data_IF_077859422379
#
_entry.id   IF_077859422379
#
_cell.length_a   1.000
_cell.length_b   1.000
_cell.length_c   1.000
_cell.angle_alpha   90.00
_cell.angle_beta   90.00
_cell.angle_gamma   90.00
#
_symmetry.space_group_name_H-M   'P 1'
#
loop_
_entity.id
_entity.type
_entity.pdbx_description
1 polymer ?
#
# COMPACT_ATOMS: atom_id res chain seq x y z
N UNK A 1 -5.20 -72.79 50.67
CA UNK A 1 -4.67 -71.80 49.81
C UNK A 1 -4.30 -71.47 48.51
N UNK A 2 -5.08 -70.90 47.69
CA UNK A 2 -4.49 -70.79 46.73
C UNK A 2 -3.63 -69.31 45.90
N UNK A 3 -2.00 -69.77 45.70
CA UNK A 3 -1.67 -68.99 45.45
C UNK A 3 -1.48 -68.15 43.87
N UNK A 4 -1.92 -67.01 43.91
CA UNK A 4 -2.17 -66.46 42.85
C UNK A 4 -0.76 -66.17 41.66
N UNK A 5 -0.26 -66.88 41.23
CA UNK A 5 0.86 -66.59 40.11
C UNK A 5 0.97 -65.37 39.38
N UNK A 6 1.34 -63.91 40.07
CA UNK A 6 1.81 -62.98 39.35
C UNK A 6 2.40 -63.14 38.22
N UNK A 7 1.87 -62.67 37.09
CA UNK A 7 2.00 -62.44 35.34
C UNK A 7 2.99 -61.81 35.64
N UNK A 8 4.57 -61.81 35.46
CA UNK A 8 5.15 -61.23 34.94
C UNK A 8 5.39 -60.65 33.79
N UNK A 9 4.84 -59.19 33.46
CA UNK A 9 4.73 -58.56 32.69
C UNK A 9 6.09 -58.45 31.81
N UNK A 10 6.19 -58.96 30.64
CA UNK A 10 8.15 -59.15 29.61
C UNK A 10 8.31 -57.86 29.50
N UNK A 11 8.68 -56.58 30.09
CA UNK A 11 8.77 -55.42 29.24
C UNK A 11 9.49 -55.51 28.10
N UNK A 12 9.07 -55.57 26.81
CA UNK A 12 9.78 -55.66 25.86
C UNK A 12 10.41 -53.71 25.65
N UNK A 13 11.72 -54.52 25.30
CA UNK A 13 12.93 -53.20 25.09
C UNK A 13 12.60 -52.56 24.12
N UNK A 14 12.48 -51.75 23.96
CA UNK A 14 12.55 -50.84 22.32
C UNK A 14 13.27 -51.60 20.92
N UNK A 15 12.95 -51.83 20.31
CA UNK A 15 13.63 -52.40 18.88
C UNK A 15 14.82 -51.39 18.59
N UNK A 16 15.90 -51.58 18.36
CA UNK A 16 17.02 -50.60 17.48
C UNK A 16 16.18 -50.21 16.50
N UNK A 17 15.96 -51.18 15.42
CA UNK A 17 15.03 -51.12 14.15
C UNK A 17 14.14 -50.22 14.40
N UNK A 18 12.95 -50.09 15.43
CA UNK A 18 11.90 -49.29 15.91
C UNK A 18 12.38 -47.89 16.13
N UNK A 19 13.24 -47.84 16.90
CA UNK A 19 13.73 -46.24 16.89
C UNK A 19 14.60 -45.57 15.70
N UNK A 20 15.41 -46.38 14.73
CA UNK A 20 15.49 -45.72 13.91
C UNK A 20 14.59 -45.38 12.37
N UNK A 21 13.02 -45.90 12.94
CA UNK A 21 12.39 -45.70 11.50
C UNK A 21 11.64 -44.69 12.25
N UNK A 22 11.22 -44.76 13.48
CA UNK A 22 10.36 -43.88 13.91
C UNK A 22 11.28 -41.94 13.99
N UNK A 23 12.71 -42.47 14.19
CA UNK A 23 13.75 -40.99 13.77
C UNK A 23 13.67 -40.61 12.31
N UNK A 24 12.99 -41.63 11.37
CA UNK A 24 13.19 -41.48 10.04
C UNK A 24 11.65 -40.96 9.73
N UNK A 25 10.94 -41.00 10.25
CA UNK A 25 9.39 -40.78 10.33
C UNK A 25 9.22 -38.98 10.46
N UNK A 26 10.29 -38.63 11.65
CA UNK A 26 10.20 -37.65 12.70
C UNK A 26 10.91 -36.51 11.81
N UNK A 27 11.92 -37.11 10.84
CA UNK A 27 12.94 -35.67 10.54
C UNK A 27 11.98 -35.59 9.54
N UNK A 28 11.61 -36.58 8.35
CA UNK A 28 10.35 -35.71 7.54
C UNK A 28 9.48 -34.92 8.15
N UNK A 29 9.03 -34.90 9.08
CA UNK A 29 7.55 -33.95 9.71
C UNK A 29 8.43 -32.51 10.01
N UNK A 30 9.49 -33.04 10.88
CA UNK A 30 9.99 -31.08 10.70
C UNK A 30 10.96 -30.68 9.56
N UNK A 31 10.56 -31.46 8.58
CA UNK A 31 11.45 -30.80 7.56
C UNK A 31 10.15 -30.58 6.59
N UNK A 32 8.88 -31.03 6.81
CA UNK A 32 7.80 -30.24 5.82
C UNK A 32 7.24 -29.67 6.93
N UNK A 33 7.08 -29.07 7.96
CA UNK A 33 6.80 -28.47 8.88
C UNK A 33 7.65 -27.01 8.94
N UNK A 34 8.51 -27.21 8.77
CA UNK A 34 10.07 -25.81 8.60
C UNK A 34 9.85 -25.58 6.73
N UNK A 35 9.46 -26.21 6.16
CA UNK A 35 9.05 -25.70 4.97
C UNK A 35 8.07 -24.87 4.84
N UNK A 36 7.05 -25.36 5.05
CA UNK A 36 5.80 -24.47 5.48
C UNK A 36 5.73 -23.49 6.35
N UNK A 37 6.18 -23.21 7.17
CA UNK A 37 6.67 -22.22 8.26
C UNK A 37 7.47 -21.10 7.16
N UNK A 38 8.44 -21.57 6.23
CA UNK A 38 8.87 -20.48 5.62
C UNK A 38 8.22 -20.16 4.30
N UNK A 39 7.88 -21.15 3.80
CA UNK A 39 6.78 -20.59 2.54
C UNK A 39 5.33 -19.31 3.25
N UNK A 40 4.82 -19.81 4.55
CA UNK A 40 3.74 -19.09 4.88
C UNK A 40 4.56 -17.69 5.54
N UNK A 41 5.58 -17.52 5.83
CA UNK A 41 6.37 -16.01 5.91
C UNK A 41 6.39 -15.44 4.80
N UNK A 42 6.93 -15.83 3.57
CA UNK A 42 7.38 -15.18 3.04
C UNK A 42 5.72 -14.64 1.74
N UNK A 43 4.62 -15.59 2.15
CA UNK A 43 3.56 -15.05 1.48
C UNK A 43 2.90 -13.94 2.52
N UNK A 44 2.85 -13.93 3.80
CA UNK A 44 2.40 -13.35 4.58
C UNK A 44 3.51 -11.92 4.11
N UNK A 45 4.33 -11.96 4.12
CA UNK A 45 4.78 -10.39 4.00
C UNK A 45 4.73 -10.21 2.49
N UNK A 46 4.53 -10.71 1.59
CA UNK A 46 4.10 -10.40 -0.02
C UNK A 46 2.61 -9.80 0.20
N UNK A 47 1.77 -10.78 0.78
CA UNK A 47 0.24 -9.99 0.94
C UNK A 47 0.01 -8.60 2.36
N UNK A 48 0.65 -8.23 2.98
CA UNK A 48 1.19 -7.38 3.62
C UNK A 48 1.46 -5.97 2.98
N UNK A 49 2.28 -6.38 2.16
CA UNK A 49 3.07 -5.13 1.10
C UNK A 49 1.89 -5.08 -0.10
N UNK A 50 1.38 -5.84 -0.35
CA UNK A 50 0.17 -6.17 -1.63
C UNK A 50 -1.09 -4.78 -1.07
N UNK A 51 -1.34 -5.52 0.17
CA UNK A 51 -2.49 -4.68 1.13
C UNK A 51 -2.02 -3.23 1.41
N UNK A 52 -1.36 -2.71 1.70
CA UNK A 52 -0.70 -1.38 1.80
C UNK A 52 -0.47 -0.48 0.36
N UNK A 53 0.48 -1.06 -0.52
CA UNK A 53 0.00 -0.70 -1.55
C UNK A 53 -1.44 -0.47 -2.01
N UNK A 54 -2.34 -1.64 -2.42
CA UNK A 54 -3.88 -1.20 -2.49
C UNK A 54 -4.23 0.12 -1.43
N UNK A 55 -4.12 -0.01 0.13
CA UNK A 55 -4.93 1.32 0.52
C UNK A 55 -4.23 2.70 0.41
N UNK A 56 -2.61 2.82 0.46
CA UNK A 56 -2.37 4.11 -0.40
C UNK A 56 -2.73 4.37 -1.70
N UNK A 57 -3.21 3.23 -2.47
CA UNK A 57 -3.85 3.43 -3.69
C UNK A 57 -5.40 4.27 -3.59
N UNK A 58 -5.69 3.46 -3.37
CA UNK A 58 -7.38 4.12 -2.96
C UNK A 58 -7.33 5.52 -2.13
N UNK A 59 -6.53 5.77 -0.96
CA UNK A 59 -6.59 6.80 -0.80
C UNK A 59 -5.89 7.94 -1.52
N UNK A 60 -5.11 8.16 -2.67
CA UNK A 60 -4.64 8.56 -3.43
C UNK A 60 -5.72 8.63 -4.35
N UNK A 61 -6.26 7.96 -4.89
CA UNK A 61 -7.64 8.10 -5.92
C UNK A 61 -8.39 8.63 -5.39
N UNK A 62 -9.34 8.42 -4.11
CA UNK A 62 -10.14 9.24 -3.40
C UNK A 62 -9.66 10.89 -3.01
N UNK A 63 -8.52 11.28 -2.76
CA UNK A 63 -8.13 12.64 -3.02
C UNK A 63 -7.87 13.19 -4.24
N UNK A 64 -7.79 12.44 -5.25
CA UNK A 64 -7.70 13.10 -6.70
C UNK A 64 -9.51 13.09 -6.63
N UNK A 65 -10.39 12.36 -6.56
CA UNK A 65 -11.69 12.61 -6.79
C UNK A 65 -12.17 13.34 -5.97
N UNK A 66 -11.84 13.79 -4.47
CA UNK A 66 -12.11 14.79 -4.28
C UNK A 66 -11.87 16.05 -4.48
N UNK A 67 -11.04 16.60 -4.74
CA UNK A 67 -10.71 17.46 -5.82
C UNK A 67 -10.87 17.77 -6.96
N UNK A 68 -10.89 16.64 -7.58
CA UNK A 68 -11.55 17.31 -9.06
C UNK A 68 -13.24 17.43 -8.82
N UNK A 69 -13.76 16.80 -7.70
CA UNK A 69 -15.61 17.01 -7.77
C UNK A 69 -15.58 18.53 -7.14
N UNK A 70 -14.39 18.77 -6.16
CA UNK A 70 -14.14 20.44 -5.71
C UNK A 70 -14.06 21.61 -6.86
N UNK A 71 -13.14 20.90 -8.21
CA UNK A 71 -13.10 21.64 -8.90
C UNK A 71 -14.27 21.76 -10.16
N UNK A 72 -15.11 21.05 -9.91
CA UNK A 72 -15.92 21.01 -11.08
C UNK A 72 -17.50 21.60 -10.12
N UNK A 73 -17.85 21.34 -8.72
CA UNK A 73 -19.07 22.41 -8.30
C UNK A 73 -18.87 23.60 -7.79
N UNK A 74 -17.93 24.26 -8.41
CA UNK A 74 -17.95 26.07 -8.55
C UNK A 74 -19.22 26.46 -9.02
N UNK A 75 -20.32 25.70 -9.39
CA UNK A 75 -21.21 25.73 -10.20
C UNK A 75 -21.59 27.22 -10.22
N UNK A 76 -21.99 27.37 -11.44
CA UNK A 76 -22.48 28.50 -12.36
C UNK A 76 -21.83 29.82 -12.70
N UNK A 77 -21.24 29.83 -13.24
CA UNK A 77 -20.49 30.66 -14.17
C UNK A 77 -20.45 30.13 -15.42
N UNK A 78 -20.79 30.81 -16.62
CA UNK A 78 -21.17 30.72 -18.00
C UNK A 78 -19.52 30.48 -18.82
N UNK A 79 -18.58 30.35 -18.58
CA UNK A 79 -17.92 30.71 -19.08
C UNK A 79 -16.41 29.51 -18.23
N UNK A 80 -15.76 28.51 -19.19
CA UNK A 80 -14.55 28.04 -19.48
C UNK A 80 -13.45 28.01 -18.85
N UNK A 81 -13.92 28.46 -17.18
CA UNK A 81 -12.71 28.38 -16.30
C UNK A 81 -12.37 27.00 -15.54
N UNK A 82 -13.09 25.92 -15.70
CA UNK A 82 -12.79 24.60 -14.86
C UNK A 82 -12.24 23.85 -16.53
N UNK A 83 -11.06 24.09 -16.78
CA UNK A 83 -9.97 22.86 -17.07
C UNK A 83 -8.94 22.11 -16.21
N UNK A 84 -9.59 21.16 -16.64
CA UNK A 84 -8.86 19.62 -16.12
C UNK A 84 -8.15 19.95 -17.44
N UNK A 85 -6.78 20.75 -17.30
CA UNK A 85 -5.98 20.24 -18.36
C UNK A 85 -4.78 19.07 -17.68
N UNK A 86 -4.97 17.89 -18.71
CA UNK A 86 -3.89 16.83 -18.97
C UNK A 86 -2.63 17.69 -19.25
N UNK A 87 -1.22 18.45 -18.99
CA UNK A 87 -0.51 18.86 -19.48
C UNK A 87 0.09 17.49 -20.74
N UNK A 88 -0.06 17.55 -21.56
CA UNK A 88 0.49 16.65 -22.59
C UNK A 88 1.43 16.95 -22.69
N UNK A 89 2.26 17.99 -22.70
CA UNK A 89 3.75 18.47 -22.81
C UNK A 89 5.19 17.68 -21.81
N UNK A 90 4.38 17.24 -20.44
CA UNK A 90 5.26 16.64 -19.09
C UNK A 90 4.45 15.88 -18.82
N UNK A 91 4.20 14.44 -19.46
CA UNK A 91 3.52 13.39 -19.74
C UNK A 91 3.15 12.88 -17.67
N UNK A 92 3.44 13.42 -16.98
CA UNK A 92 3.66 12.77 -15.50
C UNK A 92 2.67 14.19 -14.89
N UNK A 93 1.98 14.92 -15.19
CA UNK A 93 1.51 16.13 -14.46
C UNK A 93 -0.19 16.07 -14.72
N UNK A 94 -0.94 16.17 -13.95
CA UNK A 94 -2.74 16.28 -13.89
C UNK A 94 -2.68 17.79 -13.03
N UNK A 95 -2.91 18.79 -13.42
CA UNK A 95 -3.85 19.96 -13.51
C UNK A 95 -5.07 20.17 -13.09
N UNK A 96 -5.25 20.54 -11.72
CA UNK A 96 -6.81 20.87 -11.47
C UNK A 96 -7.23 22.65 -11.32
N UNK A 97 -8.01 23.23 -11.33
CA UNK A 97 -8.39 24.59 -11.25
C UNK A 97 -9.90 24.22 -10.21
N UNK A 98 -9.45 25.01 -9.41
CA UNK A 98 -10.42 25.11 -8.56
C UNK A 98 -10.83 26.62 -8.45
N UNK A 99 -11.98 27.12 -8.39
CA UNK A 99 -12.47 28.87 -8.60
C UNK A 99 -14.21 28.58 -7.85
N UNK A 100 -13.59 28.82 -6.48
CA UNK A 100 -15.04 29.14 -5.93
C UNK A 100 -15.01 30.59 -5.71
N UNK A 101 -16.45 30.80 -5.57
CA UNK A 101 -17.25 32.56 -4.79
C UNK A 101 -15.73 33.20 -4.25
N UNK A 102 -15.76 32.50 -3.18
CA UNK A 102 -14.55 33.87 -2.16
C UNK A 102 -12.98 33.44 -2.08
N UNK A 103 -12.65 31.82 -3.05
CA UNK A 103 -11.58 31.27 -2.78
C UNK A 103 -11.21 30.43 -4.27
N UNK A 104 -10.29 30.88 -4.73
CA UNK A 104 -9.67 30.17 -5.69
C UNK A 104 -7.96 29.65 -5.58
N UNK A 105 -8.54 28.43 -6.04
CA UNK A 105 -7.15 27.42 -6.16
C UNK A 105 -6.81 26.31 -6.99
N UNK A 106 -5.32 26.38 -7.30
CA UNK A 106 -4.98 25.75 -8.55
C UNK A 106 -4.31 24.58 -8.34
N UNK A 107 -4.67 23.39 -8.21
CA UNK A 107 -4.09 22.03 -7.75
C UNK A 107 -3.32 21.23 -8.88
N UNK A 108 -1.93 21.34 -8.39
CA UNK A 108 -1.38 20.56 -9.88
C UNK A 108 -0.51 19.27 -8.66
N UNK A 109 -1.24 18.09 -9.47
CA UNK A 109 -0.37 16.89 -9.17
C UNK A 109 0.97 16.30 -9.80
N UNK A 110 1.94 15.79 -9.16
CA UNK A 110 3.00 15.85 -10.16
C UNK A 110 3.60 14.35 -9.39
N UNK A 111 4.11 13.91 -10.24
CA UNK A 111 5.35 12.74 -9.64
C UNK A 111 6.57 12.91 -9.09
N UNK A 112 7.30 12.61 -8.31
CA UNK A 112 8.69 13.05 -7.85
C UNK A 112 9.69 12.72 -8.79
N UNK A 113 10.87 13.63 -8.65
CA UNK A 113 11.88 12.89 -9.45
C UNK A 113 12.19 12.21 -9.80
N UNK A 114 12.36 11.69 -10.85
CA UNK A 114 12.53 10.25 -11.56
C UNK A 114 14.04 9.89 -11.15
N UNK A 115 14.44 10.82 -11.41
CA UNK A 115 16.65 10.38 -11.58
C UNK A 115 16.82 10.19 -9.85
N UNK A 116 15.78 11.13 -8.86
CA UNK A 116 16.01 10.60 -7.54
C UNK A 116 15.66 9.11 -6.88
N UNK A 117 16.19 8.12 -6.84
CA UNK A 117 15.66 7.25 -5.91
C UNK A 117 14.95 7.01 -4.65
N UNK A 118 15.40 8.20 -3.92
CA UNK A 118 14.80 8.51 -2.73
C UNK A 118 12.90 9.11 -3.13
N UNK A 119 12.55 10.10 -4.22
CA UNK A 119 11.52 10.78 -4.67
C UNK A 119 11.25 10.37 -5.88
N UNK A 120 11.45 9.29 -6.45
CA UNK A 120 10.91 8.44 -7.88
C UNK A 120 9.22 7.95 -7.56
N UNK A 121 9.28 7.45 -6.09
CA UNK A 121 8.22 6.48 -6.01
C UNK A 121 6.86 7.33 -5.22
N UNK A 122 6.90 8.71 -5.11
CA UNK A 122 6.24 9.63 -4.57
C UNK A 122 5.41 10.73 -5.42
N UNK A 123 4.40 10.89 -5.05
CA UNK A 123 3.18 11.93 -6.00
C UNK A 123 3.18 13.11 -5.02
N UNK A 124 3.33 14.34 -5.14
CA UNK A 124 2.55 15.60 -4.84
C UNK A 124 1.61 16.32 -5.14
N UNK A 125 1.17 16.75 -4.19
CA UNK A 125 -0.16 18.00 -4.49
C UNK A 125 1.09 19.11 -4.07
N UNK A 126 0.56 19.66 -5.25
CA UNK A 126 1.02 21.24 -5.01
C UNK A 126 -0.39 22.38 -4.87
N UNK A 127 -0.47 23.03 -3.70
CA UNK A 127 -1.68 24.06 -3.96
C UNK A 127 -1.19 25.25 -3.74
N UNK A 128 -1.78 25.74 -4.93
CA UNK A 128 -1.28 28.06 -5.26
C UNK A 128 -3.05 28.52 -5.12
N UNK A 129 -2.67 29.32 -4.32
CA UNK A 129 -4.04 30.14 -3.91
C UNK A 129 -3.90 31.77 -5.08
N UNK A 130 -5.36 31.61 -5.67
CA UNK A 130 -5.60 32.89 -6.76
C UNK A 130 -6.15 34.11 -6.07
N UNK A 131 -5.05 35.15 -6.47
CA UNK A 131 -5.42 36.48 -5.71
C UNK A 131 -6.39 37.63 -6.42
N UNK A 132 -6.98 37.83 -6.38
CA UNK A 132 -8.32 38.15 -7.29
C UNK A 132 -7.76 39.99 -7.31
N UNK A 133 -7.36 40.37 -6.27
CA UNK A 133 -6.95 41.60 -6.54
C UNK A 133 -6.20 41.97 -7.49
N UNK A 134 -5.03 40.94 -7.67
CA UNK A 134 -3.58 40.96 -8.96
C UNK A 134 -4.50 39.97 -9.86
N UNK A 135 -5.85 39.46 -9.95
CA UNK A 135 -5.66 38.40 -10.64
C UNK A 135 -4.75 37.69 -11.59
N UNK A 136 -4.01 36.83 -10.23
CA UNK A 136 -3.24 35.88 -11.02
C UNK A 136 -3.08 35.33 -9.63
N UNK A 137 -2.46 33.84 -10.18
CA UNK A 137 -2.02 32.72 -9.06
C UNK A 137 -1.11 33.51 -7.84
N UNK A 138 -0.66 34.04 -6.71
CA UNK A 138 0.03 35.15 -6.77
C UNK A 138 -0.13 34.06 -5.23
N UNK A 139 1.08 34.00 -4.83
CA UNK A 139 1.67 32.96 -3.40
C UNK A 139 2.54 32.60 -3.47
N UNK A 140 3.03 31.78 -2.45
CA UNK A 140 4.28 30.40 -2.12
C UNK A 140 3.01 28.91 -2.35
N UNK A 141 3.41 28.32 -3.26
CA UNK A 141 3.20 27.58 -4.18
C UNK A 141 3.25 25.94 -2.66
N UNK A 142 2.40 25.88 -1.82
CA UNK A 142 2.21 24.43 -1.12
C UNK A 142 2.35 23.60 -1.58
N UNK A 143 3.45 22.46 -1.33
CA UNK A 143 3.96 21.11 -1.73
C UNK A 143 3.73 20.34 -0.30
N UNK A 144 2.80 18.98 -0.52
CA UNK A 144 2.32 18.62 -0.17
C UNK A 144 2.47 17.06 -0.12
N UNK A 145 3.25 15.74 0.25
CA UNK A 145 3.18 14.57 0.14
C UNK A 145 1.67 14.23 -0.08
N UNK A 146 1.13 13.52 -1.12
CA UNK A 146 -0.15 12.49 -1.52
C UNK A 146 -0.44 11.41 -1.35
N UNK A 147 1.00 10.56 -1.70
CA UNK A 147 1.57 9.16 -2.04
C UNK A 147 2.47 9.09 -1.89
N UNK A 148 2.91 7.88 -1.70
CA UNK A 148 4.53 6.78 -2.50
C UNK A 148 4.01 5.95 -2.55
N UNK A 149 5.38 5.39 -3.22
CA UNK A 149 5.14 3.68 -3.58
C UNK A 149 4.37 3.58 -4.65
N UNK A 150 3.92 4.48 -5.37
CA UNK A 150 3.36 4.63 -6.68
C UNK A 150 3.83 4.03 -7.73
#
# INVERSE_FOLDING_TARGET
MKLRKRKTEKNRGFSIVEFLVAFGILSVIITTVGYMMTTSSKTYSGLSTEAQLQSEAQLVANAISELAIDSFDAGNTTESDYTCQIDDSVSDKLVLLSKTRTESARYRIERGDQADPSDKNKLYLYTQTYDNDANAYTGAESKALLGQYI
#
